data_IF_340836306520
#
_entry.id   IF_340836306520
#
_cell.length_a   1.000
_cell.length_b   1.000
_cell.length_c   1.000
_cell.angle_alpha   90.00
_cell.angle_beta   90.00
_cell.angle_gamma   90.00
#
_symmetry.space_group_name_H-M   'P 1'
#
loop_
_entity.id
_entity.type
_entity.pdbx_description
1 polymer ?
#
# COMPACT_ATOMS: atom_id res chain seq x y z
N UNK A 1 21.09 5.07 13.13
CA UNK A 1 20.34 3.92 14.15
C UNK A 1 20.01 2.53 13.25
N UNK A 2 20.68 1.66 14.18
CA UNK A 2 20.98 0.87 14.13
C UNK A 2 19.33 0.02 13.43
N UNK A 3 19.46 -0.98 12.30
CA UNK A 3 18.46 -1.55 12.01
C UNK A 3 18.19 -2.62 12.92
N UNK A 4 17.28 -2.29 13.47
CA UNK A 4 15.97 -3.33 14.02
C UNK A 4 15.78 -4.32 13.23
N UNK A 5 16.10 -5.44 13.53
CA UNK A 5 15.82 -6.70 13.11
C UNK A 5 14.39 -7.01 13.97
N UNK A 6 12.93 -6.70 12.59
CA UNK A 6 12.13 -7.55 13.63
C UNK A 6 11.85 -8.82 13.30
N UNK A 7 12.64 -9.49 12.58
CA UNK A 7 12.45 -11.05 12.37
C UNK A 7 13.35 -11.86 13.59
N UNK A 8 14.24 -11.00 14.04
CA UNK A 8 14.94 -12.00 15.13
C UNK A 8 14.25 -11.11 16.20
N UNK A 9 13.56 -9.77 16.35
CA UNK A 9 12.63 -10.12 17.83
C UNK A 9 11.59 -10.68 17.95
N UNK A 10 10.85 -11.29 16.31
CA UNK A 10 9.87 -11.65 16.75
C UNK A 10 10.25 -13.58 16.97
N UNK A 11 11.29 -14.55 16.47
CA UNK A 11 11.38 -15.23 16.91
C UNK A 11 11.68 -15.18 18.47
N UNK A 12 12.87 -14.15 19.17
CA UNK A 12 13.11 -14.02 20.24
C UNK A 12 11.69 -13.85 21.30
N UNK A 13 10.76 -13.65 20.69
CA UNK A 13 9.53 -13.67 21.54
C UNK A 13 8.64 -14.34 21.43
N UNK A 14 8.55 -15.30 20.46
CA UNK A 14 7.93 -16.63 19.85
C UNK A 14 7.94 -17.35 21.10
N UNK A 15 7.19 -17.98 21.67
CA UNK A 15 6.92 -19.05 22.69
C UNK A 15 8.20 -20.43 22.27
N UNK A 16 9.18 -20.38 23.20
CA UNK A 16 10.01 -21.68 23.28
C UNK A 16 9.20 -23.14 23.25
N UNK A 17 9.67 -23.89 22.21
CA UNK A 17 9.65 -25.49 21.77
C UNK A 17 9.63 -26.14 23.25
N UNK A 18 9.09 -26.77 23.57
CA UNK A 18 9.62 -27.81 25.00
C UNK A 18 10.58 -29.00 24.25
N UNK A 19 11.75 -28.52 25.58
CA UNK A 19 13.08 -29.46 25.55
C UNK A 19 12.62 -30.64 25.77
N UNK A 20 13.86 -31.43 24.86
CA UNK A 20 14.00 -32.77 24.61
C UNK A 20 15.15 -33.19 26.04
N UNK A 21 14.96 -34.30 25.86
CA UNK A 21 15.32 -35.18 27.98
C UNK A 21 17.17 -35.11 26.82
N UNK A 22 17.90 -35.08 27.52
CA UNK A 22 19.36 -35.27 27.22
C UNK A 22 19.58 -36.83 27.53
N UNK A 23 19.20 -37.33 28.51
CA UNK A 23 19.43 -39.24 28.94
C UNK A 23 18.44 -39.76 27.86
N UNK A 24 17.38 -39.76 27.46
CA UNK A 24 15.95 -40.67 26.61
C UNK A 24 15.57 -39.99 25.35
N UNK A 25 15.98 -38.50 24.87
CA UNK A 25 15.47 -38.19 23.85
C UNK A 25 14.15 -37.91 23.55
N UNK A 26 13.08 -37.88 24.95
CA UNK A 26 11.87 -38.02 24.63
C UNK A 26 11.45 -36.46 24.75
N UNK A 27 10.40 -35.96 24.69
CA UNK A 27 9.71 -34.84 24.78
C UNK A 27 9.51 -34.44 26.55
N UNK A 28 9.98 -33.25 27.00
CA UNK A 28 10.16 -33.19 28.73
C UNK A 28 8.73 -32.97 29.06
N UNK A 29 7.85 -33.04 30.47
CA UNK A 29 6.60 -32.93 30.75
C UNK A 29 6.94 -31.37 31.50
N UNK A 30 6.24 -30.59 31.63
CA UNK A 30 6.23 -29.39 32.65
C UNK A 30 6.08 -29.67 33.93
N UNK A 31 6.89 -29.49 34.86
CA UNK A 31 6.68 -30.11 36.51
C UNK A 31 6.53 -28.73 37.21
N UNK A 32 7.19 -28.02 37.06
CA UNK A 32 6.44 -26.40 38.01
C UNK A 32 6.71 -25.30 36.79
N UNK A 33 5.50 -24.58 37.07
CA UNK A 33 5.60 -22.90 36.55
C UNK A 33 5.75 -21.79 37.38
N UNK A 34 7.15 -21.57 37.48
CA UNK A 34 6.97 -20.15 38.58
C UNK A 34 7.08 -18.97 37.77
N UNK A 35 5.82 -18.25 37.71
CA UNK A 35 6.09 -16.93 36.14
C UNK A 35 6.90 -16.90 34.97
N UNK A 36 8.15 -16.51 34.83
CA UNK A 36 8.98 -16.83 33.75
C UNK A 36 9.87 -18.05 34.00
N UNK A 37 9.79 -18.63 34.99
CA UNK A 37 10.45 -19.89 34.65
C UNK A 37 10.21 -20.66 34.42
N UNK A 38 10.22 -22.09 33.81
CA UNK A 38 9.64 -23.53 33.59
C UNK A 38 10.37 -24.42 33.85
N UNK A 39 10.40 -25.24 34.95
CA UNK A 39 11.20 -26.37 35.04
C UNK A 39 10.05 -27.59 34.27
N UNK A 40 11.14 -28.43 33.33
CA UNK A 40 10.78 -29.67 32.58
C UNK A 40 11.26 -30.49 33.26
N UNK A 41 11.02 -31.81 33.41
CA UNK A 41 11.45 -33.27 33.63
C UNK A 41 10.79 -34.20 32.84
N UNK A 42 11.65 -35.25 32.88
CA UNK A 42 11.34 -36.58 32.23
C UNK A 42 10.89 -37.47 33.30
N UNK A 43 10.06 -37.79 32.97
CA UNK A 43 9.43 -39.40 33.47
C UNK A 43 9.71 -40.33 34.05
N UNK A 44 10.66 -40.58 32.83
CA UNK A 44 11.43 -41.82 32.41
C UNK A 44 10.63 -43.11 31.94
N UNK A 45 9.27 -42.43 31.59
CA UNK A 45 7.84 -43.85 31.10
C UNK A 45 8.36 -44.03 29.72
N UNK A 46 8.66 -45.38 29.56
CA UNK A 46 8.38 -45.83 28.41
C UNK A 46 7.28 -45.41 27.24
N UNK A 47 7.13 -45.78 25.91
CA UNK A 47 5.50 -45.10 25.24
C UNK A 47 4.62 -46.04 25.05
N UNK A 48 5.17 -46.95 26.01
CA UNK A 48 4.42 -48.11 26.57
C UNK A 48 3.59 -48.51 27.94
N UNK A 49 3.94 -47.44 28.69
CA UNK A 49 3.50 -47.07 29.88
C UNK A 49 4.46 -48.12 30.98
N UNK A 50 5.67 -48.15 30.52
CA UNK A 50 6.51 -49.60 30.70
C UNK A 50 7.86 -48.30 31.19
N UNK A 51 8.83 -48.29 32.18
CA UNK A 51 9.97 -47.76 32.61
C UNK A 51 10.56 -48.68 32.02
N UNK A 52 11.84 -47.81 31.16
CA UNK A 52 12.91 -48.18 29.90
C UNK A 52 13.99 -49.00 30.50
N UNK A 53 14.39 -48.40 31.53
CA UNK A 53 15.11 -48.73 32.89
C UNK A 53 14.39 -49.08 34.28
N UNK A 54 14.53 -49.85 34.77
CA UNK A 54 13.51 -50.34 36.02
C UNK A 54 13.52 -49.26 37.14
N UNK A 55 12.55 -49.55 37.93
CA UNK A 55 12.02 -48.36 39.11
C UNK A 55 13.39 -47.27 39.85
N UNK A 56 14.55 -47.85 40.03
CA UNK A 56 15.89 -47.00 40.83
C UNK A 56 16.29 -46.19 39.86
N UNK A 57 15.90 -46.29 38.14
CA UNK A 57 16.37 -45.52 37.39
C UNK A 57 15.44 -44.61 37.10
N UNK A 58 14.81 -44.89 37.33
CA UNK A 58 12.94 -43.66 36.88
C UNK A 58 13.29 -42.85 37.72
N UNK A 59 13.93 -42.97 39.47
CA UNK A 59 14.24 -41.91 39.90
C UNK A 59 15.22 -40.82 40.07
N UNK A 60 16.27 -41.84 39.70
CA UNK A 60 17.63 -40.60 39.40
C UNK A 60 17.55 -40.05 37.92
N UNK A 61 16.89 -40.84 37.24
CA UNK A 61 16.70 -40.02 35.32
C UNK A 61 15.81 -38.93 35.86
N UNK A 62 14.82 -38.91 37.03
CA UNK A 62 13.78 -37.60 37.19
C UNK A 62 14.73 -36.41 37.63
N UNK A 63 15.52 -36.92 38.62
CA UNK A 63 16.37 -36.01 39.24
C UNK A 63 17.75 -35.74 38.30
N UNK A 64 18.45 -35.92 37.27
CA UNK A 64 19.00 -35.58 36.48
C UNK A 64 18.34 -35.32 35.00
N UNK A 65 17.30 -35.57 34.68
CA UNK A 65 16.56 -34.99 33.89
C UNK A 65 16.07 -33.36 33.74
N UNK A 66 15.87 -33.24 35.01
CA UNK A 66 15.63 -31.48 34.98
C UNK A 66 16.05 -30.71 34.69
N UNK A 67 15.45 -29.61 33.71
CA UNK A 67 16.03 -28.25 33.42
C UNK A 67 14.76 -27.06 33.28
N UNK A 68 15.13 -26.58 33.68
CA UNK A 68 14.63 -24.73 34.20
C UNK A 68 14.84 -24.17 32.45
N UNK A 69 14.28 -23.24 31.94
CA UNK A 69 13.99 -22.91 31.31
C UNK A 69 13.70 -21.57 31.47
N UNK A 70 13.74 -20.42 30.95
CA UNK A 70 13.38 -19.08 31.60
C UNK A 70 12.77 -18.86 30.25
N UNK A 71 11.18 -18.61 30.22
CA UNK A 71 10.16 -18.49 28.95
C UNK A 71 10.41 -16.39 29.46
N UNK A 72 10.89 -16.05 28.01
CA UNK A 72 10.86 -14.75 27.88
C UNK A 72 9.72 -14.06 26.31
N UNK A 73 8.88 -15.54 26.24
CA UNK A 73 8.14 -15.52 25.09
C UNK A 73 6.83 -14.06 25.75
N UNK A 74 6.89 -13.28 24.71
CA UNK A 74 5.51 -12.47 25.14
C UNK A 74 4.79 -12.08 23.68
N UNK A 75 3.51 -12.29 24.35
CA UNK A 75 2.37 -12.25 23.29
C UNK A 75 2.25 -10.34 22.74
N UNK A 76 2.44 -9.83 23.84
CA UNK A 76 2.13 -8.40 23.12
C UNK A 76 2.73 -7.85 22.40
N UNK A 77 4.00 -8.44 22.41
CA UNK A 77 5.15 -7.88 21.42
C UNK A 77 5.00 -8.37 20.81
N UNK A 78 4.45 -9.83 20.18
CA UNK A 78 4.68 -10.20 18.90
C UNK A 78 3.15 -9.17 17.98
N UNK A 79 2.03 -9.30 18.99
CA UNK A 79 0.67 -7.93 18.79
C UNK A 79 1.31 -6.60 18.21
N UNK A 80 2.69 -6.31 18.66
CA UNK A 80 3.27 -4.82 18.35
C UNK A 80 3.83 -4.91 17.24
N UNK A 81 4.31 -5.86 16.62
CA UNK A 81 5.31 -6.27 15.88
C UNK A 81 3.91 -6.72 14.06
N UNK A 82 2.89 -7.16 14.47
CA UNK A 82 2.32 -7.06 13.92
C UNK A 82 1.71 -6.05 13.25
N UNK A 83 1.09 -5.18 13.98
CA UNK A 83 0.58 -3.69 13.92
C UNK A 83 1.51 -2.96 13.00
N UNK A 84 2.45 -3.28 13.87
CA UNK A 84 3.69 -2.09 13.28
C UNK A 84 3.86 -2.26 11.35
N UNK A 85 4.27 -3.71 11.50
CA UNK A 85 3.96 -4.00 9.54
C UNK A 85 2.61 -3.58 9.11
N UNK A 86 1.36 -4.11 9.45
CA UNK A 86 0.43 -3.52 8.98
C UNK A 86 0.40 -1.84 8.47
N UNK A 87 0.92 -0.74 9.79
CA UNK A 87 0.70 0.90 9.81
C UNK A 87 2.05 0.97 8.86
N UNK A 88 3.13 0.12 8.44
CA UNK A 88 4.26 0.50 7.34
C UNK A 88 3.91 0.57 5.67
N UNK A 89 2.81 -1.19 6.05
CA UNK A 89 1.89 -1.10 4.54
C UNK A 89 0.73 0.13 4.15
N UNK A 90 0.40 0.13 5.55
CA UNK A 90 -0.59 1.32 5.04
C UNK A 90 0.25 2.92 4.78
N UNK A 91 1.29 3.20 5.41
CA UNK A 91 2.31 4.26 4.80
C UNK A 91 2.46 3.68 3.08
N UNK A 92 3.09 3.01 3.15
CA UNK A 92 3.32 2.42 1.54
C UNK A 92 2.47 2.87 0.55
N UNK A 93 1.22 2.24 1.06
CA UNK A 93 0.08 2.34 0.09
C UNK A 93 -0.83 3.80 0.24
N UNK A 94 -0.65 4.86 1.01
CA UNK A 94 -0.99 6.04 1.35
C UNK A 94 -0.10 7.17 0.41
N UNK A 95 1.03 6.93 0.61
CA UNK A 95 2.41 7.59 -0.03
C UNK A 95 2.17 6.93 -1.45
N UNK A 96 1.76 5.82 -2.50
CA UNK A 96 1.68 5.59 -3.60
C UNK A 96 0.37 6.24 -3.97
N UNK A 97 -0.99 6.36 -3.82
CA UNK A 97 -2.01 7.15 -3.61
C UNK A 97 -1.73 8.59 -3.86
N UNK A 98 -1.29 9.64 -2.45
CA UNK A 98 -0.24 10.86 -2.74
C UNK A 98 0.73 11.00 -4.24
N UNK A 99 1.26 10.08 -4.35
CA UNK A 99 1.92 10.35 -5.61
C UNK A 99 0.89 10.42 -6.83
N UNK A 100 0.42 9.40 -7.15
CA UNK A 100 -0.99 9.70 -8.04
C UNK A 100 -1.71 10.75 -8.37
N UNK A 101 -1.97 11.55 -7.05
CA UNK A 101 -2.88 12.52 -6.64
C UNK A 101 -1.94 13.50 -7.30
N UNK A 102 -0.89 13.36 -7.14
CA UNK A 102 0.21 14.80 -7.54
C UNK A 102 0.02 14.77 -8.95
N UNK A 103 0.06 13.74 -9.24
CA UNK A 103 0.53 13.48 -11.14
C UNK A 103 -0.93 13.75 -11.46
N UNK A 104 -2.22 13.51 -11.07
CA UNK A 104 -3.21 13.91 -11.92
C UNK A 104 -3.36 15.23 -11.67
N UNK A 105 -2.90 15.78 -10.56
CA UNK A 105 -3.31 16.63 -9.94
C UNK A 105 -1.97 18.06 -11.34
N UNK A 106 -1.12 17.63 -11.13
CA UNK A 106 -0.11 18.42 -12.51
C UNK A 106 -0.25 18.20 -13.93
N UNK A 107 -1.08 16.76 -14.07
CA UNK A 107 -2.10 17.03 -15.48
C UNK A 107 -3.04 17.91 -15.43
N UNK A 108 -3.96 17.75 -14.61
CA UNK A 108 -5.42 19.02 -14.46
C UNK A 108 -4.84 20.17 -14.81
N UNK A 109 -4.15 20.85 -13.70
CA UNK A 109 -3.50 21.71 -14.04
C UNK A 109 -2.99 22.52 -15.63
N UNK A 110 -2.35 21.71 -16.13
CA UNK A 110 -1.86 21.50 -17.34
C UNK A 110 -3.21 21.90 -18.29
N UNK A 111 -3.86 21.28 -18.14
CA UNK A 111 -5.29 20.73 -19.13
C UNK A 111 -5.57 22.74 -18.60
N UNK A 112 -5.95 22.89 -17.64
CA UNK A 112 -6.88 24.14 -17.00
C UNK A 112 -6.15 25.33 -17.84
N UNK A 113 -4.50 25.44 -17.60
CA UNK A 113 -3.55 26.45 -18.30
C UNK A 113 -3.38 26.46 -19.90
N UNK A 114 -3.93 25.18 -20.73
CA UNK A 114 -4.09 24.52 -21.99
C UNK A 114 -5.56 25.35 -22.31
N UNK A 115 -6.84 24.86 -21.48
CA UNK A 115 -7.99 25.29 -21.93
C UNK A 115 -8.00 27.19 -21.72
N UNK A 116 -7.57 28.31 -20.71
CA UNK A 116 -6.71 28.86 -20.43
C UNK A 116 -6.07 30.04 -21.61
N UNK A 117 -5.21 29.46 -22.23
CA UNK A 117 -4.83 29.58 -23.49
C UNK A 117 -5.68 30.04 -24.51
N UNK A 118 -6.18 28.90 -25.01
CA UNK A 118 -7.32 29.19 -25.81
C UNK A 118 -8.57 30.55 -25.85
N UNK A 119 -8.96 30.23 -24.69
CA UNK A 119 -9.61 31.22 -24.24
C UNK A 119 -9.16 32.42 -23.94
N UNK A 120 -8.11 32.70 -24.04
CA UNK A 120 -7.42 34.09 -23.96
C UNK A 120 -6.99 34.70 -25.38
N UNK A 121 -7.45 33.90 -26.74
CA UNK A 121 -7.57 34.05 -27.32
C UNK A 121 -8.96 33.94 -28.21
N UNK A 122 -10.15 34.91 -28.19
CA UNK A 122 -11.24 34.45 -28.50
C UNK A 122 -11.42 34.64 -29.92
N UNK A 123 -12.46 33.43 -30.08
CA UNK A 123 -12.91 33.09 -31.88
C UNK A 123 -13.49 34.85 -31.78
N UNK A 124 -12.62 35.62 -32.70
CA UNK A 124 -13.73 37.23 -32.76
C UNK A 124 -14.78 36.91 -33.65
N UNK A 125 -15.97 36.59 -32.99
CA UNK A 125 -17.41 36.69 -33.66
C UNK A 125 -17.38 37.80 -34.60
N UNK A 126 -17.50 37.95 -35.85
CA UNK A 126 -18.04 38.84 -36.59
C UNK A 126 -18.61 39.83 -35.86
N UNK A 127 -18.37 41.09 -35.72
CA UNK A 127 -18.73 41.91 -34.78
C UNK A 127 -20.12 42.64 -34.91
N UNK A 128 -21.07 42.43 -34.61
CA UNK A 128 -22.87 42.18 -34.69
C UNK A 128 -22.60 43.95 -34.33
N UNK A 129 -21.70 44.92 -34.42
CA UNK A 129 -21.76 46.31 -33.56
C UNK A 129 -21.08 47.31 -34.87
N UNK A 130 -21.10 46.98 -36.00
CA UNK A 130 -21.72 48.01 -37.40
C UNK A 130 -20.04 48.63 -37.69
N UNK A 131 -18.77 48.27 -37.11
CA UNK A 131 -17.88 49.00 -37.49
C UNK A 131 -17.03 47.68 -38.23
N UNK A 132 -17.14 47.05 -39.61
CA UNK A 132 -16.18 46.95 -40.27
C UNK A 132 -14.84 46.72 -40.42
N UNK A 133 -13.72 45.85 -39.65
CA UNK A 133 -12.25 45.94 -40.51
C UNK A 133 -11.92 46.70 -41.82
N UNK A 134 -11.36 47.44 -42.23
CA UNK A 134 -10.42 47.59 -43.74
C UNK A 134 -10.61 46.21 -44.56
N UNK A 135 -10.19 44.89 -44.25
CA UNK A 135 -10.27 43.42 -44.69
C UNK A 135 -11.78 43.35 -44.98
N UNK A 136 -12.48 43.05 -43.69
CA UNK A 136 -13.91 42.71 -43.93
C UNK A 136 -14.75 43.77 -44.82
N UNK A 137 -14.65 45.00 -44.71
CA UNK A 137 -15.23 45.99 -45.50
C UNK A 137 -14.74 45.55 -47.17
N UNK A 138 -13.12 45.32 -47.36
CA UNK A 138 -13.01 45.07 -48.96
C UNK A 138 -13.24 43.57 -49.08
N UNK A 139 -14.12 43.15 -48.25
CA UNK A 139 -15.00 41.67 -48.47
C UNK A 139 -15.96 41.58 -49.01
N UNK A 140 -16.97 42.86 -48.17
CA UNK A 140 -18.03 43.19 -48.18
C UNK A 140 -18.13 44.01 -49.44
N UNK A 141 -17.52 45.24 -49.83
CA UNK A 141 -17.92 45.72 -51.28
C UNK A 141 -16.99 44.81 -52.34
N UNK A 142 -16.34 44.18 -52.46
CA UNK A 142 -15.75 42.96 -53.67
C UNK A 142 -17.53 42.03 -53.53
N UNK A 143 -17.99 41.47 -52.68
CA UNK A 143 -19.40 40.79 -52.83
C UNK A 143 -20.36 41.27 -53.45
N UNK A 144 -20.57 43.27 -53.38
CA UNK A 144 -21.82 43.68 -53.25
C UNK A 144 -21.15 44.23 -55.13
N UNK A 145 -20.05 44.46 -55.20
CA UNK A 145 -19.47 44.74 -56.62
C UNK A 145 -20.33 43.03 -57.47
N UNK A 146 -19.39 41.98 -57.20
CA UNK A 146 -19.99 40.37 -57.41
C UNK A 146 -21.37 40.60 -57.61
N UNK A 147 -22.36 40.95 -56.83
CA UNK A 147 -23.99 40.67 -57.01
C UNK A 147 -24.28 41.49 -57.93
N UNK A 148 -23.90 42.61 -58.47
CA UNK A 148 -24.25 43.95 -59.17
C UNK A 148 -23.76 43.23 -60.57
N UNK A 149 -22.37 42.95 -60.43
CA UNK A 149 -22.23 41.77 -62.20
C UNK A 149 -23.12 40.83 -62.33
N UNK A 150 -23.72 40.08 -61.53
CA UNK A 150 -23.74 38.84 -61.64
C UNK A 150 -26.08 39.27 -62.06
N UNK A 151 -26.07 40.55 -61.72
CA UNK A 151 -27.64 41.27 -62.49
C UNK A 151 -27.23 41.84 -63.45
N UNK A 152 -26.26 42.78 -63.91
CA UNK A 152 -26.19 42.99 -64.99
C UNK A 152 -25.91 42.27 -65.96
N UNK A 153 -25.27 40.98 -65.83
CA UNK A 153 -25.35 39.97 -66.57
C UNK A 153 -26.65 39.05 -66.79
N UNK A 154 -27.57 39.32 -65.81
CA UNK A 154 -29.18 39.42 -65.88
C UNK A 154 -29.34 37.90 -65.28
N UNK A 155 -28.68 37.53 -64.26
CA UNK A 155 -28.69 36.44 -63.55
C UNK A 155 -29.35 37.35 -61.79
N UNK A 156 -30.44 36.41 -61.22
CA UNK A 156 -30.82 36.27 -60.03
C UNK A 156 -29.72 36.01 -58.88
N UNK A 157 -29.61 37.36 -57.97
CA UNK A 157 -28.72 36.88 -56.80
C UNK A 157 -29.86 36.37 -55.06
N UNK A 158 -29.43 35.18 -54.44
CA UNK A 158 -30.32 34.58 -53.48
C UNK A 158 -30.43 36.29 -52.54
N UNK A 159 -31.90 35.80 -52.33
CA UNK A 159 -32.52 37.15 -51.24
C UNK A 159 -32.67 37.71 -51.60
N UNK A 160 -32.70 38.44 -53.44
CA UNK A 160 -33.36 39.27 -53.94
C UNK A 160 -35.21 39.28 -53.74
N UNK A 161 -35.59 39.32 -52.81
CA UNK A 161 -37.33 39.68 -52.29
C UNK A 161 -37.67 40.82 -52.89
#
# INVERSE_FOLDING_TARGET
MSKIDYQALRERYSPKPVPECHICGKEMTIQHMSASRITYGCTGEGNDGYFKFGRTFADEHYEKSRVTVVDVSDPDVLELLDELETKEEQRANWFQMAQKLGEDLDAAEKHMAGLEAKLANPVLLPKTNGYWNEQEKAYEEAITLARRQIRLAGFRCEGDE
#
